data_IF_999519530023
#
_entry.id   IF_999519530023
#
_cell.length_a   1.000
_cell.length_b   1.000
_cell.length_c   1.000
_cell.angle_alpha   90.00
_cell.angle_beta   90.00
_cell.angle_gamma   90.00
#
_symmetry.space_group_name_H-M   'P 1'
#
loop_
_entity.id
_entity.type
_entity.pdbx_description
1 polymer ?
#
# COMPACT_ATOMS: atom_id res chain seq x y z
N UNK A 1 14.97 -18.84 -23.06
CA UNK A 1 14.22 -18.17 -22.29
C UNK A 1 15.08 -17.16 -21.23
N UNK A 2 14.35 -16.15 -21.65
CA UNK A 2 15.71 -14.79 -21.55
C UNK A 2 14.82 -14.71 -19.58
N UNK A 3 16.17 -14.59 -18.66
CA UNK A 3 15.57 -14.45 -17.58
C UNK A 3 15.27 -12.75 -17.56
N UNK A 4 14.43 -12.56 -17.74
CA UNK A 4 13.56 -11.00 -17.94
C UNK A 4 13.65 -11.17 -16.38
N UNK A 5 14.75 -10.69 -15.58
CA UNK A 5 14.28 -9.69 -14.05
C UNK A 5 13.84 -8.61 -14.80
N UNK A 6 12.64 -8.18 -13.59
CA UNK A 6 11.78 -7.28 -13.65
C UNK A 6 12.18 -5.84 -13.70
N UNK A 7 11.79 -5.18 -14.83
CA UNK A 7 12.19 -3.96 -15.00
C UNK A 7 12.81 -3.17 -13.55
N UNK A 8 13.79 -2.28 -12.96
CA UNK A 8 13.88 -2.16 -11.41
C UNK A 8 12.77 -0.94 -11.23
N UNK A 9 11.87 -0.19 -12.20
CA UNK A 9 11.13 0.90 -11.43
C UNK A 9 9.69 -0.35 -11.53
N UNK A 10 9.27 -1.20 -12.11
CA UNK A 10 8.44 -2.01 -11.71
C UNK A 10 8.57 -2.86 -10.39
N UNK A 11 10.29 -3.23 -10.35
CA UNK A 11 9.91 -3.90 -9.05
C UNK A 11 10.02 -3.11 -7.70
N UNK A 12 10.19 -1.60 -8.04
CA UNK A 12 10.42 -0.81 -6.89
C UNK A 12 9.05 -0.51 -6.76
N UNK A 13 8.19 -0.27 -7.81
CA UNK A 13 6.63 -0.40 -7.64
C UNK A 13 5.77 -1.32 -6.95
N UNK A 14 5.96 -2.36 -7.30
CA UNK A 14 5.40 -3.95 -6.36
C UNK A 14 6.14 -4.11 -5.10
N UNK A 15 6.94 -3.83 -4.89
CA UNK A 15 7.64 -3.40 -3.70
C UNK A 15 7.45 -2.32 -2.45
N UNK A 16 6.77 -1.32 -3.20
CA UNK A 16 6.47 -0.04 -2.51
C UNK A 16 4.77 -0.46 -2.32
N UNK A 17 3.97 -0.92 -3.16
CA UNK A 17 2.82 -1.39 -2.67
C UNK A 17 2.88 -2.51 -2.20
N UNK A 18 3.64 -3.47 -1.94
CA UNK A 18 3.29 -4.75 -0.42
C UNK A 18 3.77 -3.98 0.61
N UNK A 19 4.79 -3.09 0.94
CA UNK A 19 5.41 -2.20 2.19
C UNK A 19 3.67 -1.77 2.14
N UNK A 20 3.00 -0.82 1.79
CA UNK A 20 1.54 0.16 1.97
C UNK A 20 0.75 -0.99 2.34
N UNK A 21 0.63 -2.25 1.46
CA UNK A 21 -0.25 -3.28 1.87
C UNK A 21 0.42 -3.70 3.58
N UNK A 22 1.11 -4.06 3.77
CA UNK A 22 1.66 -4.59 5.41
C UNK A 22 1.58 -3.67 6.58
N UNK A 23 1.37 -1.96 6.20
CA UNK A 23 1.83 -1.26 6.50
C UNK A 23 -0.66 -1.00 7.30
N UNK A 24 -1.43 -1.14 6.28
CA UNK A 24 -2.38 -1.19 6.29
C UNK A 24 -2.99 -2.42 7.15
N UNK A 25 -2.55 -3.60 7.22
CA UNK A 25 -3.06 -4.94 8.01
C UNK A 25 -2.21 -4.62 9.15
N UNK A 26 -0.79 -3.85 9.30
CA UNK A 26 -0.54 -3.57 10.87
C UNK A 26 -1.54 -2.74 11.55
N UNK A 27 -2.21 -1.81 10.82
CA UNK A 27 -3.19 -0.80 11.31
C UNK A 27 -4.17 -1.32 11.81
N UNK A 28 -4.88 -2.28 10.75
CA UNK A 28 -6.31 -3.05 10.93
C UNK A 28 -5.97 -4.34 11.93
N UNK A 29 -5.35 -4.90 11.79
CA UNK A 29 -4.57 -5.97 13.37
C UNK A 29 -5.01 -5.03 14.76
N UNK A 30 -4.59 -3.87 14.68
CA UNK A 30 -4.75 -3.38 15.64
C UNK A 30 -6.42 -2.73 16.25
N UNK A 31 -7.21 -3.18 15.28
CA UNK A 31 -8.27 -1.92 15.82
C UNK A 31 -9.41 -3.23 16.60
N UNK A 32 -10.20 -3.03 17.39
CA UNK A 32 -11.54 -4.07 17.33
C UNK A 32 -12.57 -3.66 16.20
N UNK A 33 -13.66 -4.53 15.95
CA UNK A 33 -14.46 -4.85 14.97
C UNK A 33 -15.38 -3.20 15.34
N UNK A 34 -15.56 -2.68 16.54
CA UNK A 34 -15.87 -1.14 16.43
C UNK A 34 -15.82 -0.61 16.39
N UNK A 35 -13.84 -0.71 16.75
CA UNK A 35 -13.06 0.58 16.01
C UNK A 35 -12.87 0.72 14.55
N UNK A 36 -12.81 -0.77 14.01
CA UNK A 36 -12.50 -0.42 12.67
C UNK A 36 -13.72 0.44 11.45
N UNK A 37 -15.19 0.03 12.28
CA UNK A 37 -16.33 1.07 11.55
C UNK A 37 -16.45 2.36 12.26
N UNK A 38 -16.16 2.92 13.06
CA UNK A 38 -15.88 3.98 13.85
C UNK A 38 -15.39 5.48 13.25
N UNK A 39 -16.13 6.33 12.54
CA UNK A 39 -15.10 7.54 12.40
C UNK A 39 -14.54 8.37 13.44
N UNK A 40 -13.77 8.87 13.34
CA UNK A 40 -12.90 9.49 14.35
C UNK A 40 -14.03 10.95 14.37
N UNK A 41 -14.60 11.27 13.85
CA UNK A 41 -15.45 12.33 13.76
C UNK A 41 -16.48 12.44 13.30
N UNK A 42 -18.10 13.10 13.05
CA UNK A 42 -19.15 13.15 12.44
C UNK A 42 -18.44 13.89 11.12
N UNK A 43 -19.22 12.97 9.71
CA UNK A 43 -18.54 13.27 8.58
C UNK A 43 -17.04 13.30 8.12
N UNK A 44 -16.37 12.49 8.99
CA UNK A 44 -15.37 11.81 8.39
C UNK A 44 -15.56 9.91 8.01
N UNK A 45 -14.74 9.51 7.44
CA UNK A 45 -14.91 8.39 6.99
C UNK A 45 -14.05 7.44 7.83
N UNK A 46 -14.72 6.11 8.54
CA UNK A 46 -14.22 5.01 9.05
C UNK A 46 -13.19 4.16 8.28
N UNK A 47 -12.24 3.32 8.85
CA UNK A 47 -11.18 2.57 8.55
C UNK A 47 -11.80 1.56 7.58
N UNK A 48 -13.09 1.29 8.15
CA UNK A 48 -14.04 0.38 6.76
C UNK A 48 -14.46 0.79 5.53
N UNK A 49 -14.64 2.13 6.19
CA UNK A 49 -15.14 2.94 4.23
C UNK A 49 -13.70 2.69 3.48
N UNK A 50 -12.50 3.53 4.69
CA UNK A 50 -11.60 3.35 3.10
C UNK A 50 -11.04 1.85 2.61
N UNK A 51 -10.99 1.41 3.26
CA UNK A 51 -11.24 -0.10 2.74
C UNK A 51 -11.63 -0.76 1.73
N UNK A 52 -13.41 -0.30 1.96
CA UNK A 52 -14.04 -0.59 0.78
C UNK A 52 -13.86 0.33 -0.33
N UNK A 53 -13.25 1.51 -0.30
CA UNK A 53 -13.24 2.50 -1.28
C UNK A 53 -12.07 1.87 -2.05
N UNK A 54 -10.53 2.02 -1.45
CA UNK A 54 -9.84 1.09 -1.85
C UNK A 54 -9.70 -0.40 -2.44
N UNK A 55 -10.48 -1.35 -2.40
CA UNK A 55 -11.04 -2.16 -2.66
C UNK A 55 -12.18 -2.04 -4.41
N UNK A 56 -12.32 -1.46 -3.99
CA UNK A 56 -13.46 -1.21 -5.18
C UNK A 56 -12.50 -0.08 -6.23
N UNK A 57 -11.74 0.70 -5.47
CA UNK A 57 -10.79 1.51 -6.85
C UNK A 57 -10.39 0.82 -7.57
N UNK A 58 -9.25 0.02 -6.86
CA UNK A 58 -8.33 -1.23 -7.48
C UNK A 58 -8.95 -2.12 -7.88
N UNK A 59 -10.01 -2.86 -7.55
CA UNK A 59 -10.78 -3.72 -8.68
C UNK A 59 -11.25 -3.29 -9.97
N UNK A 60 -11.44 -2.44 -10.05
CA UNK A 60 -12.32 -1.27 -11.31
C UNK A 60 -10.88 -0.55 -11.95
N UNK A 61 -9.87 -0.30 -11.12
CA UNK A 61 -8.71 0.32 -12.30
C UNK A 61 -7.74 -1.31 -12.79
N UNK A 62 -7.81 -2.36 -12.16
CA UNK A 62 -6.84 -3.56 -12.54
C UNK A 62 -7.60 -4.37 -13.05
N UNK A 63 -8.66 -4.85 -13.08
CA UNK A 63 -9.14 -5.92 -13.84
C UNK A 63 -8.92 -5.50 -15.24
N UNK A 64 -8.76 -6.74 -16.14
CA UNK A 64 -8.48 -6.85 -17.29
C UNK A 64 -7.83 -5.24 -17.64
N UNK A 65 -6.21 -5.12 -16.84
CA UNK A 65 -6.06 -3.75 -17.29
C UNK A 65 -5.22 -2.88 -18.67
N UNK A 66 -4.81 -4.26 -19.19
CA UNK A 66 -4.25 -3.98 -20.72
C UNK A 66 -5.38 -3.93 -21.55
N UNK A 67 -6.61 -4.10 -21.40
CA UNK A 67 -7.71 -5.13 -22.63
C UNK A 67 -9.16 -3.98 -22.66
N UNK A 68 -9.41 -3.14 -21.24
CA UNK A 68 -10.63 -2.57 -21.30
C UNK A 68 -10.37 -1.15 -20.09
N UNK A 69 -11.34 -0.23 -20.27
CA UNK A 69 -10.90 0.97 -19.50
C UNK A 69 -10.98 0.69 -18.02
N UNK A 70 -10.03 1.10 -17.17
CA UNK A 70 -9.60 1.33 -16.06
C UNK A 70 -11.04 1.71 -15.15
N UNK A 71 -12.34 2.31 -15.91
CA UNK A 71 -13.38 2.51 -15.08
C UNK A 71 -14.40 1.74 -15.35
N UNK A 72 -14.59 1.08 -14.61
CA UNK A 72 -15.72 -0.60 -14.57
C UNK A 72 -17.08 0.01 -14.87
N UNK A 73 -18.15 -0.72 -15.61
CA UNK A 73 -19.47 0.06 -15.52
C UNK A 73 -20.21 -0.42 -14.66
N UNK A 74 -19.71 -1.62 -13.59
CA UNK A 74 -20.35 -2.21 -12.38
C UNK A 74 -19.82 -1.47 -10.92
N UNK A 75 -19.01 -0.31 -11.39
CA UNK A 75 -18.31 0.47 -10.28
C UNK A 75 -19.33 1.17 -9.88
N UNK A 76 -19.65 0.97 -8.70
CA UNK A 76 -20.27 2.11 -8.02
C UNK A 76 -19.96 3.21 -6.80
N UNK A 77 -18.91 4.22 -7.13
CA UNK A 77 -18.08 4.63 -6.61
C UNK A 77 -18.80 5.64 -5.31
N UNK A 78 -20.12 5.89 -5.79
CA UNK A 78 -20.71 6.57 -4.10
C UNK A 78 -21.19 5.37 -3.04
N UNK A 79 -21.50 4.31 -3.55
CA UNK A 79 -21.49 3.46 -2.42
C UNK A 79 -20.27 3.16 -1.76
N UNK A 80 -19.26 2.68 -2.12
CA UNK A 80 -18.05 2.97 -1.59
C UNK A 80 -17.60 3.84 -0.54
N UNK A 81 -18.47 5.13 -0.75
CA UNK A 81 -18.34 6.18 0.73
C UNK A 81 -19.27 5.64 1.82
N UNK A 82 -20.37 4.57 1.74
CA UNK A 82 -21.32 3.87 2.68
C UNK A 82 -20.60 3.00 3.47
N UNK A 83 -21.49 2.94 4.81
CA UNK A 83 -20.74 1.77 5.48
C UNK A 83 -20.88 0.14 4.88
N UNK A 84 -20.19 -0.56 5.44
CA UNK A 84 -20.04 -1.71 5.01
C UNK A 84 -21.57 -2.48 5.30
N UNK A 85 -22.07 -3.47 5.21
CA UNK A 85 -23.26 -4.22 5.79
C UNK A 85 -23.08 -5.27 5.81
N UNK A 86 -21.76 -6.11 6.07
CA UNK A 86 -21.25 -7.38 6.31
C UNK A 86 -20.20 -6.99 7.51
N UNK A 87 -19.76 -8.32 7.64
CA UNK A 87 -18.76 -8.22 8.89
C UNK A 87 -17.36 -7.68 8.49
N UNK A 88 -16.36 -7.86 9.19
CA UNK A 88 -14.89 -7.58 9.28
C UNK A 88 -14.41 -8.68 8.45
N UNK A 89 -14.49 -10.05 7.98
CA UNK A 89 -14.23 -10.88 7.06
C UNK A 89 -14.51 -10.68 5.59
N UNK A 90 -15.85 -10.19 5.56
CA UNK A 90 -15.91 -10.03 3.78
C UNK A 90 -15.90 -8.72 3.59
N UNK A 91 -15.53 -7.64 3.94
CA UNK A 91 -15.06 -6.22 3.85
C UNK A 91 -13.44 -6.88 3.65
N UNK A 92 -12.87 -7.24 4.55
CA UNK A 92 -11.32 -7.78 3.78
C UNK A 92 -11.53 -8.42 2.80
N UNK A 93 -12.03 -9.74 2.68
CA UNK A 93 -12.21 -10.34 1.94
C UNK A 93 -12.31 -9.49 0.09
N UNK A 94 -13.25 -8.82 0.29
CA UNK A 94 -13.55 -7.54 -0.66
C UNK A 94 -12.25 -6.78 -1.25
N UNK A 95 -12.09 -6.32 0.57
CA UNK A 95 -10.37 -5.28 0.11
C UNK A 95 -9.30 -6.11 -0.93
N UNK A 96 -8.89 -7.42 -0.37
CA UNK A 96 -7.92 -8.03 -0.77
C UNK A 96 -8.44 -8.83 -2.18
N UNK A 97 -9.41 -8.79 -2.91
CA UNK A 97 -10.03 -9.00 -4.02
C UNK A 97 -9.18 -8.01 -5.05
N UNK A 98 -9.50 -6.79 -4.65
CA UNK A 98 -9.36 -5.97 -5.43
C UNK A 98 -7.61 -5.53 -5.44
N UNK A 99 -7.41 -5.94 -4.30
CA UNK A 99 -5.79 -5.39 -4.31
C UNK A 99 -4.99 -6.58 -4.89
N UNK A 100 -5.58 -7.85 -5.08
CA UNK A 100 -4.94 -9.10 -5.78
C UNK A 100 -4.99 -8.84 -7.53
N UNK A 101 -5.97 -8.12 -7.81
CA UNK A 101 -6.31 -7.52 -9.34
C UNK A 101 -4.86 -6.52 -9.57
N UNK A 102 -4.40 -5.62 -8.78
CA UNK A 102 -3.67 -4.72 -8.77
C UNK A 102 -2.34 -5.35 -8.63
N UNK A 103 -1.86 -6.47 -7.91
CA UNK A 103 -0.87 -7.26 -7.83
C UNK A 103 -0.99 -8.22 -9.14
N UNK A 104 -1.94 -8.77 -9.31
CA UNK A 104 -1.69 -9.97 -10.78
C UNK A 104 -1.25 -8.69 -11.99
N UNK A 105 -1.87 -8.17 -12.20
CA UNK A 105 -2.00 -6.97 -13.08
C UNK A 105 -0.20 -6.26 -13.01
N UNK A 106 0.61 -5.94 -11.90
CA UNK A 106 1.38 -5.67 -11.92
C UNK A 106 2.69 -6.88 -12.43
N UNK A 107 2.29 -7.65 -12.08
CA UNK A 107 2.96 -8.77 -12.71
C UNK A 107 3.03 -9.13 -14.10
N UNK A 108 2.18 -8.65 -14.87
CA UNK A 108 2.30 -8.53 -16.18
C UNK A 108 2.67 -7.95 -17.09
N UNK A 109 2.89 -6.87 -16.26
CA UNK A 109 3.94 -5.28 -16.86
C UNK A 109 5.53 -5.85 -17.38
N UNK A 110 5.89 -6.79 -16.79
CA UNK A 110 7.08 -7.26 -17.06
C UNK A 110 7.66 -6.84 -18.22
N UNK A 111 7.17 -7.34 -19.70
CA UNK A 111 7.31 -7.20 -20.89
C UNK A 111 6.88 -6.03 -21.69
N UNK A 112 6.21 -5.35 -20.71
CA UNK A 112 5.23 -4.16 -21.49
C UNK A 112 5.70 -2.87 -21.17
N UNK A 113 6.08 -2.15 -22.46
CA UNK A 113 6.15 -0.79 -22.64
C UNK A 113 5.85 0.12 -21.37
N UNK A 114 6.09 0.46 -20.72
CA UNK A 114 5.63 1.37 -19.67
C UNK A 114 5.06 2.71 -20.36
N UNK A 115 5.38 3.28 -21.76
CA UNK A 115 4.42 4.53 -22.27
C UNK A 115 3.44 3.69 -23.19
N UNK A 116 3.32 2.56 -23.00
CA UNK A 116 1.82 2.10 -23.85
C UNK A 116 0.25 3.23 -23.29
N UNK A 117 -0.10 3.20 -23.91
CA UNK A 117 -1.66 3.99 -23.11
C UNK A 117 -2.52 2.71 -22.82
N UNK A 118 -3.14 3.02 -21.87
CA UNK A 118 -4.57 2.52 -21.15
C UNK A 118 -5.24 3.41 -21.20
N UNK A 119 -6.82 3.19 -21.15
CA UNK A 119 -7.62 4.02 -20.49
C UNK A 119 -8.22 3.88 -19.11
N UNK A 120 -8.19 5.17 -18.53
CA UNK A 120 -9.10 5.11 -17.34
C UNK A 120 -10.31 6.21 -17.73
N UNK A 121 -11.26 6.03 -17.25
CA UNK A 121 -12.75 7.16 -17.67
C UNK A 121 -12.55 7.63 -19.14
N UNK A 122 -11.97 6.68 -20.07
CA UNK A 122 -12.22 6.95 -21.26
C UNK A 122 -10.53 8.35 -21.66
N UNK A 123 -9.95 8.24 -20.80
CA UNK A 123 -8.42 9.24 -20.75
C UNK A 123 -7.78 7.84 -21.16
N UNK A 124 -6.46 8.61 -22.29
CA UNK A 124 -5.59 7.94 -22.07
C UNK A 124 -4.47 8.18 -21.54
N UNK A 125 -4.07 7.69 -20.47
CA UNK A 125 -2.67 7.22 -19.41
C UNK A 125 -1.76 6.43 -19.96
N UNK A 126 0.03 6.97 -20.27
CA UNK A 126 0.47 5.79 -20.00
C UNK A 126 0.33 5.02 -18.91
N UNK A 127 1.05 3.44 -19.09
CA UNK A 127 1.18 2.41 -17.88
C UNK A 127 2.30 2.50 -16.66
N UNK A 128 2.69 3.89 -16.88
CA UNK A 128 3.91 4.34 -15.79
C UNK A 128 3.16 5.08 -15.51
N UNK A 129 1.80 6.37 -15.90
CA UNK A 129 0.91 6.96 -15.35
C UNK A 129 0.17 6.56 -14.55
N UNK A 130 -0.25 5.44 -14.59
CA UNK A 130 -1.86 4.68 -14.49
C UNK A 130 -1.16 4.38 -13.07
N UNK A 131 0.36 2.96 -12.74
CA UNK A 131 0.84 2.57 -11.66
C UNK A 131 1.43 3.57 -11.05
N UNK A 132 1.68 5.25 -11.02
CA UNK A 132 1.86 5.97 -10.24
C UNK A 132 0.89 6.47 -9.64
N UNK A 133 -0.48 7.21 -10.23
CA UNK A 133 -1.49 7.49 -9.63
C UNK A 133 -1.87 6.43 -9.15
N UNK A 134 -2.46 5.07 -9.05
CA UNK A 134 -2.72 3.88 -7.93
C UNK A 134 -2.08 3.83 -6.79
N UNK A 135 -0.28 3.97 -6.97
CA UNK A 135 0.52 3.92 -5.96
C UNK A 135 0.33 4.79 -4.80
N UNK A 136 0.31 6.52 -5.56
CA UNK A 136 0.06 7.94 -4.36
C UNK A 136 -1.34 7.25 -4.28
N UNK A 137 -2.23 7.00 -4.45
CA UNK A 137 -3.53 6.81 -4.38
C UNK A 137 -3.07 6.04 -2.91
N UNK A 138 -3.07 4.88 -3.22
CA UNK A 138 -2.85 3.63 -1.84
C UNK A 138 -2.10 4.43 -0.86
N UNK A 139 -0.85 4.83 -1.13
CA UNK A 139 0.02 6.08 -0.07
C UNK A 139 -1.15 7.11 0.74
N UNK A 140 -1.87 7.78 0.30
CA UNK A 140 -2.88 8.66 0.61
C UNK A 140 -3.65 7.95 1.68
N UNK A 141 -4.11 6.91 0.96
CA UNK A 141 -4.90 6.52 2.15
C UNK A 141 -4.70 5.32 3.15
N UNK A 142 -3.35 5.03 3.02
CA UNK A 142 -2.57 4.52 3.40
C UNK A 142 -2.66 5.20 4.95
N UNK A 143 -1.77 6.39 4.65
CA UNK A 143 -1.87 7.68 5.68
C UNK A 143 -3.17 7.63 6.47
N UNK A 144 -3.79 7.77 5.83
CA UNK A 144 -5.69 8.36 6.09
C UNK A 144 -6.10 7.05 7.36
N UNK A 145 -5.76 5.70 6.95
CA UNK A 145 -6.09 4.49 7.90
C UNK A 145 -5.17 4.60 8.63
N UNK A 146 -3.87 4.78 8.96
CA UNK A 146 -2.67 4.84 10.40
C UNK A 146 -3.12 6.07 11.09
N UNK A 147 -3.57 7.28 10.60
CA UNK A 147 -4.20 8.06 10.96
C UNK A 147 -5.64 8.04 12.15
N UNK A 148 -6.23 7.61 11.57
CA UNK A 148 -8.03 6.69 11.57
C UNK A 148 -7.73 6.06 12.94
N UNK A 149 -6.84 5.31 12.92
CA UNK A 149 -6.52 3.59 13.98
C UNK A 149 -6.07 4.08 14.67
N UNK A 150 -5.15 4.58 14.60
CA UNK A 150 -4.72 5.30 16.10
C UNK A 150 -5.22 6.25 16.53
N UNK A 151 -6.17 7.24 15.39
CA UNK A 151 -7.43 8.42 16.76
C UNK A 151 -8.12 7.39 17.63
N UNK A 152 -9.01 6.45 16.84
CA UNK A 152 -10.12 5.85 17.12
C UNK A 152 -9.99 4.74 18.22
N UNK A 153 -8.31 3.86 18.54
CA UNK A 153 -7.95 2.74 19.19
C UNK A 153 -7.89 3.53 20.79
N UNK A 154 -8.55 2.39 21.44
CA UNK A 154 -8.77 2.76 22.95
C UNK A 154 -7.87 1.99 23.85
N UNK A 155 -6.82 1.39 23.09
CA UNK A 155 -6.21 0.46 24.07
C UNK A 155 -4.20 0.84 23.63
N UNK A 156 -3.07 0.20 24.15
CA UNK A 156 -2.09 0.31 23.67
C UNK A 156 -1.73 0.09 22.38
N UNK A 157 -1.33 1.36 21.69
CA UNK A 157 -0.61 1.54 20.26
C UNK A 157 0.68 0.96 19.99
N UNK A 158 0.43 0.05 19.15
CA UNK A 158 2.16 -0.67 18.87
C UNK A 158 2.34 0.39 17.72
N UNK A 159 3.70 0.99 18.12
CA UNK A 159 4.23 1.47 16.72
C UNK A 159 4.41 1.05 15.67
N UNK A 160 4.20 1.28 14.58
CA UNK A 160 4.28 0.84 13.25
C UNK A 160 5.72 1.09 12.52
N UNK A 161 6.42 2.28 13.17
CA UNK A 161 7.86 2.07 12.33
C UNK A 161 8.78 2.31 13.98
N UNK A 162 9.98 3.57 14.06
CA UNK A 162 10.03 3.73 15.26
C UNK A 162 9.59 4.69 15.97
N UNK A 163 9.51 4.34 17.33
CA UNK A 163 9.05 5.34 18.36
C UNK A 163 9.50 6.74 18.37
N UNK A 164 8.68 7.67 19.11
CA UNK A 164 9.30 9.21 19.25
C UNK A 164 10.04 8.53 20.66
N UNK A 165 11.39 8.89 20.25
CA UNK A 165 12.64 9.31 21.27
C UNK A 165 13.31 8.28 20.76
N UNK A 166 13.53 7.29 19.71
CA UNK A 166 13.98 6.00 19.92
C UNK A 166 15.01 6.32 18.50
N UNK A 167 14.93 7.16 17.69
CA UNK A 167 15.43 7.84 16.12
C UNK A 167 17.13 7.21 16.29
N UNK A 168 17.56 7.88 17.02
CA UNK A 168 19.09 8.22 17.03
C UNK A 168 19.94 6.50 17.93
N UNK A 169 19.17 5.87 18.84
CA UNK A 169 19.23 4.43 19.05
C UNK A 169 19.50 3.50 18.08
N UNK A 170 17.93 3.82 17.17
CA UNK A 170 17.78 2.71 16.11
C UNK A 170 18.97 3.22 15.01
N UNK A 171 19.16 4.15 14.92
CA UNK A 171 20.02 4.01 13.66
C UNK A 171 21.76 4.27 14.09
N UNK A 172 22.11 4.05 15.57
CA UNK A 172 23.16 3.64 15.89
C UNK A 172 23.55 2.17 16.07
N UNK A 173 22.03 1.21 15.83
CA UNK A 173 22.11 -0.39 15.64
C UNK A 173 22.28 -0.52 14.20
N UNK A 174 21.54 0.23 13.41
CA UNK A 174 21.22 -0.14 11.84
C UNK A 174 21.65 0.42 11.11
N UNK A 175 22.47 1.26 10.74
CA UNK A 175 22.75 2.20 10.19
C UNK A 175 23.69 2.24 8.85
N UNK A 176 23.83 1.43 7.89
CA UNK A 176 23.83 0.68 6.41
C UNK A 176 23.49 -0.38 6.53
N UNK A 177 22.94 -0.91 7.13
CA UNK A 177 22.45 -2.16 7.25
C UNK A 177 20.93 -2.99 6.97
N UNK A 178 20.51 -3.83 6.16
CA UNK A 178 19.34 -4.83 5.72
C UNK A 178 18.67 -4.14 6.82
N UNK A 179 18.65 -4.33 8.06
CA UNK A 179 17.79 -3.88 8.85
C UNK A 179 17.45 -2.50 9.46
N UNK A 180 18.09 -1.49 8.77
CA UNK A 180 17.35 -0.02 8.55
C UNK A 180 16.59 0.04 7.01
N UNK A 181 15.89 -0.99 6.60
CA UNK A 181 15.14 -0.56 5.73
C UNK A 181 13.74 -0.69 6.56
N UNK A 182 12.88 -0.06 5.63
CA UNK A 182 11.57 -0.13 6.65
C UNK A 182 10.67 -1.29 7.04
N UNK A 183 10.02 -1.26 8.15
CA UNK A 183 9.72 -2.78 9.32
C UNK A 183 8.86 -3.23 7.64
N UNK A 184 8.05 -2.52 6.90
CA UNK A 184 7.18 -3.08 5.89
C UNK A 184 7.86 -3.21 4.43
N UNK A 185 8.82 -3.18 4.63
CA UNK A 185 9.72 -4.26 3.10
C UNK A 185 10.43 -5.44 3.53
N UNK A 186 9.78 -5.94 1.95
CA UNK A 186 10.21 -7.41 2.05
C UNK A 186 11.81 -7.60 2.03
N UNK A 187 12.60 -6.30 1.10
CA UNK A 187 13.92 -6.66 1.29
C UNK A 187 14.64 -6.71 2.61
N UNK A 188 14.05 -6.53 3.86
CA UNK A 188 14.45 -6.25 5.29
C UNK A 188 15.13 -7.95 5.64
N UNK A 189 14.64 -8.76 5.16
CA UNK A 189 15.23 -10.05 5.33
C UNK A 189 16.15 -10.58 4.41
N UNK A 190 16.64 -9.79 3.48
CA UNK A 190 17.72 -9.47 1.87
C UNK A 190 19.24 -9.45 2.83
N UNK A 191 19.79 -10.60 2.99
CA UNK A 191 21.68 -10.61 3.83
C UNK A 191 22.11 -9.56 2.79
N UNK A 192 22.87 -8.85 3.71
CA UNK A 192 23.57 -7.55 2.86
C UNK A 192 24.76 -8.03 1.99
N UNK A 193 24.46 -8.30 0.94
CA UNK A 193 25.74 -8.79 0.19
C UNK A 193 26.81 -7.75 -0.39
N UNK A 194 26.71 -6.21 0.53
CA UNK A 194 27.47 -5.49 0.07
C UNK A 194 28.73 -5.58 0.70
N UNK A 195 29.87 -6.44 0.65
CA UNK A 195 31.29 -6.54 1.29
C UNK A 195 31.86 -4.98 1.02
N UNK A 196 31.71 -4.12 2.06
CA UNK A 196 32.84 -2.99 2.15
C UNK A 196 32.83 -2.62 3.54
N UNK A 197 33.74 -2.59 4.15
CA UNK A 197 34.09 -1.83 5.53
C UNK A 197 33.55 -0.48 5.92
N UNK A 198 32.27 -0.91 7.14
CA UNK A 198 31.74 0.65 7.24
C UNK A 198 32.45 1.51 8.15
N UNK A 199 32.73 2.35 7.38
CA UNK A 199 33.27 4.26 7.74
C UNK A 199 31.71 4.24 8.09
N UNK A 200 32.00 4.23 9.52
CA UNK A 200 30.95 5.39 10.21
C UNK A 200 31.09 6.70 10.19
N UNK A 201 30.09 7.55 9.26
CA UNK A 201 30.18 8.63 9.32
C UNK A 201 29.66 8.93 10.58
N UNK A 202 30.70 10.25 11.27
CA UNK A 202 30.54 11.14 11.84
C UNK A 202 29.02 11.82 12.20
N UNK A 203 28.09 11.80 12.94
CA UNK A 203 27.23 12.83 13.04
C UNK A 203 27.66 13.76 13.55
N UNK A 204 27.48 14.58 12.65
CA UNK A 204 27.90 16.73 12.89
C UNK A 204 26.55 16.43 13.58
N UNK A 205 26.69 17.74 14.67
CA UNK A 205 25.20 18.13 15.45
C UNK A 205 24.32 18.83 14.69
#
# INVERSE_FOLDING_TARGET
MTDTNPDPWLESASATVASYRRMIDACVEQLTDQELFQPPSPGLNSVGVILRHLGGNLQSRWTDFLATDGEKPDRNRDAEFTDWDGDRDSLMSYFDAGWQCLRTSLDLLNDVDPRQIVLIRGEPHSIADAVWRSLTHVCYHAGQIAMISRSVHKGDWRWLTIAPGLSSKHNQETWGTSSSRSVFSDRRNEADNTGSPGTTPTLHP
#
